data_IF_155408486179
#
_entry.id   IF_155408486179
#
_cell.length_a   1.000
_cell.length_b   1.000
_cell.length_c   1.000
_cell.angle_alpha   90.00
_cell.angle_beta   90.00
_cell.angle_gamma   90.00
#
_symmetry.space_group_name_H-M   'P 1'
#
loop_
_entity.id
_entity.type
_entity.pdbx_description
1 polymer ?
#
# COMPACT_ATOMS: atom_id res chain seq x y z
N UNK A 1 -9.42 9.98 5.74
CA UNK A 1 -9.18 9.93 7.13
C UNK A 1 -7.57 10.30 6.88
N UNK A 2 -7.19 10.60 8.37
CA UNK A 2 -6.22 10.81 8.85
C UNK A 2 -5.50 9.55 9.80
N UNK A 3 -4.16 9.33 9.92
CA UNK A 3 -3.67 8.65 10.91
C UNK A 3 -2.47 8.45 11.37
N UNK A 4 -1.94 8.55 12.71
CA UNK A 4 -0.41 8.81 12.77
C UNK A 4 -0.09 7.84 14.16
N UNK A 5 1.06 7.50 13.76
CA UNK A 5 1.82 6.69 15.35
C UNK A 5 3.46 7.17 15.34
N UNK A 6 4.18 6.91 16.29
CA UNK A 6 5.02 7.20 17.04
C UNK A 6 5.57 5.86 17.62
N UNK A 7 6.48 5.49 17.35
CA UNK A 7 7.77 4.21 17.50
C UNK A 7 8.81 4.81 18.05
N UNK A 8 9.22 4.61 19.33
CA UNK A 8 10.62 5.17 19.90
C UNK A 8 11.34 2.98 20.78
N UNK A 9 12.53 3.33 20.44
CA UNK A 9 13.33 2.42 20.94
C UNK A 9 13.45 2.18 22.39
N UNK A 10 13.24 0.90 22.57
CA UNK A 10 13.33 0.39 24.24
C UNK A 10 14.15 -0.81 24.28
N UNK A 11 14.80 -0.61 25.74
CA UNK A 11 15.75 -1.70 25.89
C UNK A 11 17.09 -1.54 25.75
N UNK A 12 18.18 -2.45 25.76
CA UNK A 12 19.57 -2.44 24.90
C UNK A 12 19.57 -1.87 23.50
N UNK A 13 18.71 -1.43 23.15
CA UNK A 13 18.45 -0.82 21.59
C UNK A 13 19.36 0.44 21.51
N UNK A 14 19.74 0.78 20.59
CA UNK A 14 19.94 2.08 20.58
C UNK A 14 18.84 2.95 20.47
N UNK A 15 18.95 4.50 21.11
CA UNK A 15 17.63 5.22 20.95
C UNK A 15 17.40 5.95 20.13
N UNK A 16 16.12 5.36 19.28
CA UNK A 16 15.49 6.37 18.14
C UNK A 16 14.52 6.61 18.25
N UNK A 17 13.93 7.54 17.30
CA UNK A 17 12.29 7.90 17.25
C UNK A 17 11.63 8.02 15.91
N UNK A 18 10.70 7.21 15.68
CA UNK A 18 11.02 7.01 14.10
C UNK A 18 8.76 7.38 14.22
N UNK A 19 8.48 8.03 13.08
CA UNK A 19 7.25 8.54 13.02
C UNK A 19 6.00 7.68 11.70
N UNK A 20 5.02 7.40 11.87
CA UNK A 20 3.93 6.66 10.73
C UNK A 20 2.94 8.19 10.09
N UNK A 21 2.76 8.64 9.20
CA UNK A 21 1.78 9.65 9.09
C UNK A 21 1.12 8.62 7.59
N UNK A 22 -0.37 9.13 7.79
CA UNK A 22 -1.31 8.55 6.68
C UNK A 22 -2.03 9.64 6.57
N UNK A 23 -2.34 10.27 5.43
CA UNK A 23 -4.10 11.04 4.81
C UNK A 23 -4.33 10.32 3.87
N UNK A 24 -5.77 10.48 3.61
CA UNK A 24 -6.45 10.13 2.61
C UNK A 24 -7.35 10.95 2.16
N UNK A 25 -7.76 11.44 0.45
CA UNK A 25 -8.95 11.90 0.12
C UNK A 25 -9.43 11.47 -0.72
N UNK A 26 -10.87 11.03 -0.63
CA UNK A 26 -11.93 10.21 -1.52
C UNK A 26 -13.28 10.96 -1.88
N UNK A 27 -13.80 10.88 -3.21
CA UNK A 27 -14.63 11.13 -3.80
C UNK A 27 -15.61 10.05 -4.18
N UNK A 28 -17.17 10.12 -4.64
CA UNK A 28 -17.44 9.38 -4.60
C UNK A 28 -18.94 10.12 -5.36
N UNK A 29 -18.67 9.88 -7.03
CA UNK A 29 -19.61 10.03 -8.03
C UNK A 29 -20.14 9.42 -8.84
N UNK A 30 -21.11 8.08 -8.38
CA UNK A 30 -21.74 6.97 -9.24
C UNK A 30 -21.35 7.06 -10.62
N UNK A 31 -21.16 5.86 -11.26
CA UNK A 31 -20.92 4.76 -10.70
C UNK A 31 -19.41 4.70 -10.48
N UNK A 32 -18.28 5.56 -10.71
CA UNK A 32 -17.19 6.07 -10.74
C UNK A 32 -16.93 6.60 -8.70
N UNK A 33 -15.36 6.15 -8.22
CA UNK A 33 -15.06 6.88 -7.06
C UNK A 33 -13.53 7.04 -7.39
N UNK A 34 -13.13 7.53 -7.06
CA UNK A 34 -11.33 8.46 -7.17
C UNK A 34 -11.44 8.68 -5.37
N UNK A 35 -9.88 8.53 -5.29
CA UNK A 35 -9.29 9.30 -4.99
C UNK A 35 -7.30 9.46 -4.46
N UNK A 36 -7.39 9.82 -3.79
CA UNK A 36 -5.62 10.04 -3.90
C UNK A 36 -5.50 10.12 -1.98
N UNK A 37 -4.15 9.45 -1.59
CA UNK A 37 -3.65 9.46 -0.38
C UNK A 37 -2.11 9.53 -0.45
N UNK A 38 -1.30 10.01 0.90
CA UNK A 38 -0.36 10.03 1.00
C UNK A 38 0.02 8.74 2.26
N UNK A 39 1.02 7.91 2.45
CA UNK A 39 1.38 7.77 3.52
C UNK A 39 3.25 8.25 3.58
N UNK A 40 4.06 8.17 4.83
CA UNK A 40 4.68 8.46 5.29
C UNK A 40 5.22 7.37 6.48
N UNK A 41 6.50 6.79 5.99
CA UNK A 41 7.08 6.06 7.36
C UNK A 41 8.48 6.70 6.97
N UNK A 42 8.93 7.29 8.63
CA UNK A 42 10.38 8.16 8.49
C UNK A 42 11.37 6.84 8.92
N UNK A 43 12.58 7.04 8.44
CA UNK A 43 13.80 6.36 8.90
C UNK A 43 15.08 7.16 8.67
N UNK A 44 16.17 7.03 9.88
CA UNK A 44 17.01 7.11 10.06
C UNK A 44 18.71 7.04 9.36
N UNK A 45 18.08 5.67 8.63
CA UNK A 45 19.01 5.38 7.57
C UNK A 45 19.85 4.17 8.17
N UNK A 46 19.54 3.75 9.55
CA UNK A 46 19.75 2.33 10.55
C UNK A 46 18.65 1.69 11.19
N UNK A 47 17.34 2.67 11.39
CA UNK A 47 16.50 2.20 11.95
C UNK A 47 14.95 2.84 10.78
N UNK A 48 14.34 2.34 10.92
CA UNK A 48 12.73 3.00 10.28
C UNK A 48 11.54 1.71 11.02
N UNK A 49 10.51 3.53 10.97
CA UNK A 49 9.36 2.90 11.50
C UNK A 49 8.73 1.22 10.78
N UNK A 50 8.39 0.46 11.67
CA UNK A 50 7.83 -1.10 11.36
C UNK A 50 6.43 -0.71 12.08
N UNK A 51 5.44 -2.07 11.37
CA UNK A 51 4.75 -2.19 11.73
C UNK A 51 4.87 -3.81 12.48
N UNK A 52 4.87 -4.19 13.78
CA UNK A 52 5.11 -5.36 14.47
C UNK A 52 3.98 -6.59 14.52
N UNK A 53 2.96 -5.86 14.35
CA UNK A 53 1.69 -7.05 14.38
C UNK A 53 1.01 -6.82 13.05
N UNK A 54 1.32 -6.07 11.72
CA UNK A 54 0.70 -6.37 10.72
C UNK A 54 1.80 -6.33 9.76
N UNK A 55 1.02 -7.01 7.88
CA UNK A 55 1.84 -6.86 6.88
C UNK A 55 1.67 -5.26 6.44
N UNK A 56 2.90 -5.12 5.69
CA UNK A 56 2.75 -3.77 4.63
C UNK A 56 1.71 -4.61 3.65
N UNK A 57 1.06 -5.32 3.25
CA UNK A 57 0.26 -5.75 2.17
C UNK A 57 -0.94 -4.80 1.91
N UNK A 58 -1.35 -3.81 2.91
CA UNK A 58 -2.44 -2.67 2.78
C UNK A 58 -1.43 -1.22 2.40
N UNK A 59 -0.23 -1.60 2.60
CA UNK A 59 0.74 -0.16 2.82
C UNK A 59 1.97 -0.54 2.04
N UNK A 60 1.96 0.71 0.83
CA UNK A 60 3.24 0.32 -0.29
C UNK A 60 2.94 -0.72 -1.10
N UNK A 61 1.34 -0.87 -1.73
CA UNK A 61 0.79 -1.74 -3.03
C UNK A 61 0.69 -3.04 -2.57
N UNK A 62 0.77 -3.83 -3.70
CA UNK A 62 0.24 -5.20 -3.57
C UNK A 62 1.34 -5.76 -4.25
N UNK A 63 2.61 -5.22 -4.64
CA UNK A 63 3.38 -5.74 -5.07
C UNK A 63 4.23 -6.90 -3.89
N UNK A 64 4.28 -6.17 -3.10
CA UNK A 64 4.72 -6.89 -1.03
C UNK A 64 6.60 -6.20 -1.53
N UNK A 65 7.15 -5.56 -2.09
CA UNK A 65 7.88 -4.28 -2.13
C UNK A 65 8.39 -4.10 -0.93
N UNK A 66 7.80 -3.46 -0.34
CA UNK A 66 7.92 -2.72 0.90
C UNK A 66 7.60 -3.35 1.92
N UNK A 67 7.37 -4.59 2.49
CA UNK A 67 6.57 -5.51 3.29
C UNK A 67 7.50 -5.04 4.53
N UNK A 68 8.61 -4.72 4.41
CA UNK A 68 9.55 -3.69 5.58
C UNK A 68 9.90 -2.62 5.32
N UNK A 69 9.80 -1.42 6.22
CA UNK A 69 10.04 -0.34 5.23
C UNK A 69 12.09 -0.18 5.68
N UNK A 70 12.35 0.45 4.00
CA UNK A 70 14.00 0.93 3.86
C UNK A 70 14.04 1.36 5.49
N UNK A 71 15.71 1.08 5.74
CA UNK A 71 16.36 1.90 6.48
C UNK A 71 16.06 3.56 6.48
N UNK A 72 15.91 3.92 5.37
CA UNK A 72 16.08 5.44 4.80
C UNK A 72 14.36 6.01 4.79
N UNK A 73 13.62 5.15 5.56
CA UNK A 73 12.17 5.11 5.32
C UNK A 73 11.67 5.15 4.16
N UNK A 74 10.29 5.53 3.87
CA UNK A 74 9.52 5.13 2.45
C UNK A 74 8.58 6.43 2.56
N UNK A 75 8.10 7.17 1.43
CA UNK A 75 6.98 7.85 1.13
C UNK A 75 6.43 6.98 0.18
N UNK A 76 4.97 7.16 0.16
CA UNK A 76 4.12 6.49 -0.68
C UNK A 76 2.82 7.43 -1.14
N UNK A 77 2.94 7.99 -2.31
CA UNK A 77 1.71 8.79 -2.79
C UNK A 77 1.06 8.21 -3.60
N UNK A 78 -0.24 7.88 -3.75
CA UNK A 78 -0.73 7.24 -4.28
C UNK A 78 -2.57 8.05 -5.14
N UNK A 79 -2.61 7.49 -5.96
CA UNK A 79 -4.17 7.86 -6.26
C UNK A 79 -4.50 6.69 -6.80
N UNK A 80 -6.05 6.55 -6.71
CA UNK A 80 -6.89 5.13 -7.21
C UNK A 80 -8.00 5.97 -7.87
N UNK A 81 -8.84 4.75 -8.62
CA UNK A 81 -9.57 5.18 -9.30
C UNK A 81 -10.51 3.65 -9.21
N UNK A 82 -11.99 3.56 -9.27
CA UNK A 82 -12.60 2.57 -9.09
C UNK A 82 -14.16 2.18 -9.15
N UNK A 83 -15.24 1.42 -9.64
CA UNK A 83 -16.33 1.26 -9.74
C UNK A 83 -17.17 0.15 -9.68
N UNK A 84 -18.23 -0.27 -9.41
CA UNK A 84 -18.93 -1.08 -9.90
C UNK A 84 -18.94 -1.21 -11.37
N UNK A 85 -18.60 -1.85 -11.96
CA UNK A 85 -19.13 -2.21 -13.46
C UNK A 85 -20.90 -2.85 -14.41
N UNK A 86 -20.91 -2.90 -14.92
CA UNK A 86 -22.63 -3.48 -15.29
C UNK A 86 -22.35 -4.82 -15.11
N UNK A 87 -21.39 -5.72 -14.93
CA UNK A 87 -21.31 -7.27 -14.81
C UNK A 87 -20.91 -7.57 -12.95
N UNK A 88 -21.36 -6.49 -12.46
CA UNK A 88 -21.11 -6.29 -10.97
C UNK A 88 -20.14 -6.66 -10.34
N UNK A 89 -19.15 -6.64 -10.96
CA UNK A 89 -17.77 -7.01 -10.32
C UNK A 89 -17.42 -5.18 -9.74
N UNK A 90 -16.69 -4.96 -8.21
CA UNK A 90 -16.31 -3.95 -7.78
C UNK A 90 -14.63 -4.00 -8.15
N UNK A 91 -14.30 -2.82 -9.16
CA UNK A 91 -13.37 -2.66 -9.32
C UNK A 91 -12.05 -1.53 -9.07
N UNK A 92 -11.01 -1.80 -9.04
CA UNK A 92 -9.93 -0.57 -8.21
C UNK A 92 -8.73 -1.09 -9.44
N UNK A 93 -8.33 0.65 -10.10
CA UNK A 93 -6.82 0.40 -10.42
C UNK A 93 -6.29 1.43 -9.42
N UNK A 94 -5.29 0.84 -8.78
CA UNK A 94 -4.19 2.19 -8.02
C UNK A 94 -2.67 2.51 -8.56
N UNK A 95 -2.46 3.56 -8.80
CA UNK A 95 -1.18 3.95 -8.84
C UNK A 95 -0.32 4.54 -7.65
N UNK A 96 0.99 4.00 -7.70
CA UNK A 96 2.09 4.14 -6.57
C UNK A 96 3.22 5.04 -6.86
N UNK A 97 3.55 6.02 -6.30
CA UNK A 97 4.55 6.44 -6.20
C UNK A 97 5.58 6.66 -5.25
N UNK A 98 6.70 5.73 -5.10
CA UNK A 98 7.65 5.51 -3.76
C UNK A 98 8.98 6.53 -3.85
N UNK A 99 8.89 7.26 -2.86
CA UNK A 99 10.43 7.64 -2.94
C UNK A 99 10.95 7.53 -1.47
N UNK A 100 12.30 7.42 -0.90
CA UNK A 100 12.45 6.98 0.13
C UNK A 100 12.64 8.88 1.30
N UNK A 101 12.64 8.33 2.53
CA UNK A 101 11.90 9.66 3.01
C UNK A 101 13.39 10.39 3.45
N UNK A 102 14.41 9.54 3.81
CA UNK A 102 15.79 9.85 3.54
C UNK A 102 16.20 10.48 2.63
N UNK A 103 16.91 11.15 1.76
CA UNK A 103 17.07 12.14 0.65
C UNK A 103 16.32 11.99 -0.60
N UNK A 104 15.22 11.66 -0.43
CA UNK A 104 14.03 11.69 -1.33
C UNK A 104 14.42 11.48 -2.65
N UNK A 105 15.02 9.60 -2.62
CA UNK A 105 15.57 9.33 -3.82
C UNK A 105 14.01 8.04 -4.27
N UNK A 106 13.76 8.82 -5.87
CA UNK A 106 13.24 7.81 -6.41
C UNK A 106 13.50 6.45 -6.38
N UNK A 107 12.44 5.13 -5.67
CA UNK A 107 12.58 4.09 -5.51
C UNK A 107 11.58 3.31 -6.85
N UNK A 108 10.60 3.97 -7.32
CA UNK A 108 10.18 3.11 -8.05
C UNK A 108 8.65 3.75 -8.49
N UNK A 109 7.58 3.47 -9.38
CA UNK A 109 6.14 3.08 -9.37
C UNK A 109 5.64 2.10 -9.43
N UNK A 110 4.46 1.61 -8.63
CA UNK A 110 3.66 0.50 -9.23
C UNK A 110 2.04 1.08 -9.37
N UNK A 111 1.75 -0.09 -10.53
CA UNK A 111 0.25 0.36 -10.79
C UNK A 111 -0.41 -1.70 -10.30
N UNK A 112 -1.20 -1.36 -9.58
CA UNK A 112 -2.42 -1.78 -8.75
C UNK A 112 -3.53 -2.08 -9.48
N UNK A 113 -4.08 -3.61 -9.76
CA UNK A 113 -5.24 -3.42 -9.88
C UNK A 113 -6.13 -4.76 -8.81
N UNK A 114 -7.17 -4.44 -8.83
CA UNK A 114 -7.95 -5.39 -7.99
C UNK A 114 -9.63 -5.34 -8.80
N UNK A 115 -10.06 -6.43 -8.30
CA UNK A 115 -11.71 -7.27 -8.93
C UNK A 115 -12.09 -7.76 -7.22
N UNK A 116 -13.31 -7.70 -7.40
CA UNK A 116 -13.89 -8.85 -6.58
C UNK A 116 -15.26 -8.68 -6.90
N UNK A 117 -16.17 -9.68 -7.13
CA UNK A 117 -17.23 -10.09 -7.51
C UNK A 117 -17.95 -11.14 -6.73
N UNK A 118 -18.88 -11.05 -6.15
CA UNK A 118 -19.85 -11.98 -5.20
C UNK A 118 -20.37 -12.95 -6.40
N UNK A 119 -20.11 -14.23 -6.14
CA UNK A 119 -20.75 -15.11 -7.10
C UNK A 119 -22.08 -15.69 -6.56
N UNK A 120 -22.46 -15.53 -5.04
CA UNK A 120 -23.46 -16.33 -4.58
C UNK A 120 -23.80 -15.42 -3.02
N UNK A 121 -25.01 -15.78 -2.51
CA UNK A 121 -25.07 -15.15 -0.89
C UNK A 121 -23.91 -15.07 -0.17
N UNK A 122 -22.87 -16.42 -0.42
CA UNK A 122 -22.06 -17.16 -0.08
C UNK A 122 -20.52 -17.18 0.10
N UNK A 123 -20.52 -16.74 -0.86
CA UNK A 123 -18.93 -17.09 -2.02
C UNK A 123 -18.82 -15.69 -2.81
N UNK A 124 -17.53 -15.47 -2.94
CA UNK A 124 -17.01 -13.87 -3.52
C UNK A 124 -15.68 -14.59 -3.99
N UNK A 125 -15.16 -14.15 -5.25
CA UNK A 125 -14.06 -14.08 -5.85
C UNK A 125 -13.03 -13.02 -5.72
N UNK A 126 -12.21 -12.97 -5.71
CA UNK A 126 -11.12 -11.66 -5.99
C UNK A 126 -9.76 -11.81 -6.28
N UNK A 127 -9.05 -11.12 -7.37
CA UNK A 127 -8.11 -10.83 -8.04
C UNK A 127 -7.38 -9.55 -8.05
N UNK A 128 -6.19 -9.71 -7.35
CA UNK A 128 -5.29 -8.80 -7.50
C UNK A 128 -4.21 -8.93 -8.97
N UNK A 129 -3.62 -7.78 -9.05
CA UNK A 129 -2.38 -7.72 -10.00
C UNK A 129 -1.72 -6.72 -9.54
N UNK A 130 -0.51 -6.98 -9.61
CA UNK A 130 0.12 -5.69 -9.32
C UNK A 130 1.96 -6.14 -10.42
N UNK A 131 1.92 -4.21 -10.73
CA UNK A 131 3.28 -4.57 -11.43
C UNK A 131 4.13 -2.88 -11.04
N UNK A 132 5.07 -3.57 -10.30
CA UNK A 132 6.43 -2.60 -9.95
C UNK A 132 7.20 -2.01 -10.95
N UNK A 133 7.49 -0.93 -11.28
CA UNK A 133 8.87 -0.97 -11.76
C UNK A 133 9.93 -0.27 -10.52
N UNK A 134 10.76 -1.06 -10.52
CA UNK A 134 11.54 -0.34 -9.04
C UNK A 134 12.85 0.15 -9.68
N UNK A 135 13.48 1.16 -8.78
CA UNK A 135 14.61 2.02 -9.23
C UNK A 135 15.72 1.69 -7.73
N UNK A 136 16.83 1.76 -8.37
CA UNK A 136 18.16 1.68 -7.53
C UNK A 136 18.49 0.24 -6.91
N UNK A 137 17.88 -0.11 -5.95
CA UNK A 137 18.19 -1.40 -5.28
C UNK A 137 16.48 -2.23 -4.95
N UNK A 138 15.86 -1.36 -5.27
CA UNK A 138 14.47 -2.25 -5.80
C UNK A 138 14.14 -2.27 -7.22
N UNK A 139 14.01 -3.90 -6.93
CA UNK A 139 13.65 -4.67 -8.48
C UNK A 139 12.42 -4.48 -8.87
N UNK A 140 12.23 -4.82 -10.19
CA UNK A 140 10.82 -4.96 -10.69
C UNK A 140 10.00 -5.97 -10.18
N UNK A 141 9.00 -5.75 -9.84
CA UNK A 141 8.27 -6.89 -9.50
C UNK A 141 6.70 -7.22 -10.21
N UNK A 142 6.59 -8.62 -10.66
CA UNK A 142 5.15 -8.93 -11.17
C UNK A 142 4.59 -9.78 -9.94
N UNK A 143 3.45 -9.61 -9.99
CA UNK A 143 2.89 -10.43 -9.02
C UNK A 143 0.89 -10.28 -9.38
N UNK A 144 0.55 -11.62 -9.17
CA UNK A 144 -0.93 -12.50 -9.16
C UNK A 144 -1.65 -13.14 -7.98
N UNK A 145 -2.74 -12.76 -7.66
CA UNK A 145 -3.38 -13.44 -6.43
C UNK A 145 -4.45 -13.83 -6.57
N UNK A 146 -5.35 -14.92 -6.77
CA UNK A 146 -6.64 -14.90 -6.44
C UNK A 146 -7.17 -15.56 -5.26
N UNK A 147 -8.41 -14.96 -4.75
CA UNK A 147 -8.88 -15.40 -3.24
C UNK A 147 -10.42 -16.09 -3.85
N UNK A 148 -10.82 -16.78 -3.00
CA UNK A 148 -12.43 -17.45 -2.96
C UNK A 148 -12.40 -17.59 -1.47
N UNK A 149 -13.76 -16.69 -1.09
CA UNK A 149 -14.11 -16.45 0.35
C UNK A 149 -15.49 -17.33 0.34
N UNK A 150 -15.67 -17.88 1.21
CA UNK A 150 -16.91 -18.73 1.75
C UNK A 150 -17.50 -18.33 3.31
N UNK A 151 -18.94 -18.76 3.52
CA UNK A 151 -19.08 -17.97 4.42
C UNK A 151 -20.15 -19.17 5.23
N UNK A 152 -20.29 -19.10 6.31
CA UNK A 152 -21.22 -20.72 6.65
C UNK A 152 -22.56 -19.89 7.19
#
# INVERSE_FOLDING_TARGET
MITGALQNGAGDNASYEEYYFRGDLSMNAKPVKGGFGLEWMTGNGDNAFIFPLGTNHKFGGFADAFLTTPGSGLHDYYAWVGGKCPLEVNHKIIFHHFSSDKGGDFLGYEFDYVAKKVLTENTSALIKLAHLEGSRAIKDVQRASIQLDYSF
#
